data_IF_129959538893
#
_entry.id   IF_129959538893
#
_cell.length_a   1.000
_cell.length_b   1.000
_cell.length_c   1.000
_cell.angle_alpha   90.00
_cell.angle_beta   90.00
_cell.angle_gamma   90.00
#
_symmetry.space_group_name_H-M   'P 1'
#
loop_
_entity.id
_entity.type
_entity.pdbx_description
1 polymer ?
#
# COMPACT_ATOMS: atom_id res chain seq x y z
N UNK A 1 91.96 -53.31 -116.28
CA UNK A 1 91.36 -52.33 -116.05
C UNK A 1 91.16 -51.39 -116.98
N UNK A 2 89.46 -51.45 -116.78
CA UNK A 2 88.35 -50.93 -117.65
C UNK A 2 87.96 -50.11 -116.55
N UNK A 3 88.83 -48.99 -117.55
CA UNK A 3 88.16 -47.41 -117.26
C UNK A 3 86.70 -47.14 -117.56
N UNK A 4 86.14 -46.27 -116.44
CA UNK A 4 84.76 -46.35 -116.59
C UNK A 4 84.49 -44.75 -117.51
N UNK A 5 83.93 -44.86 -118.09
CA UNK A 5 83.52 -43.08 -119.01
C UNK A 5 83.74 -41.99 -117.62
N UNK A 6 83.32 -42.11 -116.78
CA UNK A 6 83.33 -41.05 -115.45
C UNK A 6 84.18 -41.55 -114.22
N UNK A 7 85.11 -41.65 -113.97
CA UNK A 7 85.59 -42.41 -112.40
C UNK A 7 84.04 -41.79 -111.47
N UNK A 8 84.25 -42.87 -110.76
CA UNK A 8 83.41 -42.83 -109.33
C UNK A 8 83.66 -41.73 -108.70
N UNK A 9 84.93 -41.31 -108.97
CA UNK A 9 86.18 -40.39 -107.75
C UNK A 9 85.79 -39.13 -107.92
N UNK A 10 85.38 -38.91 -109.31
CA UNK A 10 84.79 -37.36 -109.95
C UNK A 10 83.57 -36.71 -109.89
N UNK A 11 82.52 -37.30 -109.48
CA UNK A 11 81.31 -37.03 -109.37
C UNK A 11 81.34 -35.94 -108.69
N UNK A 12 81.28 -34.95 -108.47
CA UNK A 12 80.78 -33.98 -107.49
C UNK A 12 79.45 -33.74 -107.25
N UNK A 13 78.86 -34.28 -106.40
CA UNK A 13 77.37 -34.40 -106.25
C UNK A 13 77.18 -33.52 -106.32
N UNK A 14 77.05 -32.27 -105.57
CA UNK A 14 77.04 -31.05 -105.03
C UNK A 14 76.72 -30.34 -106.77
N UNK A 15 77.49 -30.03 -107.67
CA UNK A 15 77.89 -29.45 -108.51
C UNK A 15 76.69 -30.31 -109.44
N UNK A 16 76.76 -31.41 -109.29
CA UNK A 16 75.71 -32.13 -110.40
C UNK A 16 74.16 -31.60 -110.21
N UNK A 17 74.20 -32.40 -108.56
CA UNK A 17 72.73 -31.92 -108.30
C UNK A 17 71.96 -30.66 -108.07
N UNK A 18 72.86 -29.74 -107.27
CA UNK A 18 72.46 -28.16 -107.10
C UNK A 18 72.77 -27.32 -108.17
N UNK A 19 74.36 -27.32 -108.73
CA UNK A 19 74.69 -26.35 -109.79
C UNK A 19 74.35 -26.45 -111.06
N UNK A 20 73.26 -27.29 -111.38
CA UNK A 20 72.60 -27.54 -112.81
C UNK A 20 73.90 -28.24 -114.18
N UNK A 21 74.47 -28.84 -113.72
CA UNK A 21 75.39 -29.52 -114.63
C UNK A 21 75.18 -30.99 -114.74
N UNK A 22 73.77 -31.46 -114.56
CA UNK A 22 73.43 -32.71 -114.35
C UNK A 22 72.92 -33.03 -116.27
N UNK A 23 72.56 -32.01 -117.01
CA UNK A 23 72.42 -32.13 -118.45
C UNK A 23 73.52 -31.73 -118.88
N UNK A 24 74.58 -31.28 -118.16
CA UNK A 24 75.54 -30.98 -119.15
C UNK A 24 76.86 -32.45 -118.96
N UNK A 25 76.80 -33.45 -117.79
CA UNK A 25 77.19 -34.61 -117.62
C UNK A 25 76.56 -35.70 -118.38
N UNK A 26 75.30 -35.83 -118.48
CA UNK A 26 74.32 -36.64 -119.29
C UNK A 26 74.81 -36.42 -120.77
N UNK A 27 74.77 -35.33 -121.31
CA UNK A 27 75.47 -34.90 -122.66
C UNK A 27 76.71 -35.45 -123.16
N UNK A 28 77.55 -34.96 -122.37
CA UNK A 28 79.05 -35.38 -122.08
C UNK A 28 78.79 -37.31 -122.24
N UNK A 29 77.96 -38.08 -121.17
CA UNK A 29 78.40 -39.18 -121.23
C UNK A 29 77.38 -39.92 -122.76
N UNK A 30 76.85 -39.49 -123.37
CA UNK A 30 75.37 -39.77 -124.78
C UNK A 30 76.39 -39.69 -125.47
N UNK A 31 77.94 -38.31 -125.68
CA UNK A 31 78.35 -37.94 -126.30
C UNK A 31 79.19 -39.60 -126.84
N UNK A 32 80.00 -39.77 -125.51
CA UNK A 32 81.07 -40.43 -125.73
C UNK A 32 80.49 -41.85 -125.94
N UNK A 33 79.17 -42.02 -125.58
CA UNK A 33 78.51 -43.67 -125.83
C UNK A 33 78.25 -43.98 -127.40
N UNK A 34 77.85 -42.79 -128.00
CA UNK A 34 77.46 -42.88 -129.25
C UNK A 34 78.34 -42.56 -130.38
N UNK A 35 79.58 -42.72 -130.02
CA UNK A 35 81.07 -42.17 -130.60
C UNK A 35 81.49 -43.75 -131.44
N UNK A 36 81.13 -44.57 -130.87
CA UNK A 36 81.23 -46.27 -131.43
C UNK A 36 80.23 -46.21 -133.01
N UNK A 37 81.31 -46.65 -134.24
CA UNK A 37 80.05 -46.47 -135.26
C UNK A 37 80.12 -48.34 -135.30
N UNK A 38 78.79 -48.63 -134.79
CA UNK A 38 78.76 -50.26 -134.81
C UNK A 38 78.86 -50.94 -135.92
N UNK A 39 79.28 -52.23 -136.33
CA UNK A 39 79.24 -53.41 -137.01
C UNK A 39 79.38 -54.71 -136.67
N UNK A 40 77.56 -54.52 -136.87
CA UNK A 40 77.08 -55.59 -136.02
C UNK A 40 77.01 -57.49 -136.92
N UNK A 41 78.19 -57.35 -137.96
CA UNK A 41 78.58 -58.73 -138.33
C UNK A 41 79.91 -59.18 -137.66
N UNK A 42 80.34 -58.28 -137.00
CA UNK A 42 81.63 -58.97 -135.94
C UNK A 42 81.32 -59.00 -134.28
N UNK A 43 81.97 -60.08 -134.18
CA UNK A 43 81.64 -60.27 -132.31
C UNK A 43 82.40 -59.54 -131.49
N UNK A 44 83.50 -58.97 -132.35
CA UNK A 44 84.40 -57.62 -131.72
C UNK A 44 83.78 -56.86 -131.16
N UNK A 45 83.29 -55.88 -132.53
CA UNK A 45 81.88 -54.80 -132.64
C UNK A 45 81.05 -54.95 -131.56
N UNK A 46 80.05 -56.29 -131.34
CA UNK A 46 79.18 -56.66 -130.73
C UNK A 46 79.41 -56.10 -128.98
N UNK A 47 80.58 -56.81 -129.02
CA UNK A 47 81.18 -57.47 -127.35
C UNK A 47 81.67 -55.44 -127.07
N UNK A 48 82.34 -54.81 -127.89
CA UNK A 48 82.93 -52.95 -127.53
C UNK A 48 80.99 -52.73 -127.25
N UNK A 49 80.03 -52.74 -127.84
CA UNK A 49 78.60 -52.13 -127.69
C UNK A 49 78.29 -52.71 -126.34
N UNK A 50 78.42 -54.55 -125.99
CA UNK A 50 77.94 -54.08 -124.64
C UNK A 50 78.87 -53.57 -123.47
N UNK A 51 80.30 -53.71 -123.59
CA UNK A 51 81.05 -52.75 -123.05
C UNK A 51 80.88 -51.34 -122.83
N UNK A 52 80.16 -50.77 -123.20
CA UNK A 52 80.25 -49.33 -123.38
C UNK A 52 78.90 -49.06 -122.62
N UNK A 53 77.78 -49.83 -123.24
CA UNK A 53 76.42 -50.16 -122.18
C UNK A 53 77.12 -50.65 -120.74
N UNK A 54 77.43 -51.26 -120.40
CA UNK A 54 77.92 -51.48 -119.06
C UNK A 54 78.41 -50.51 -118.20
N UNK A 55 79.35 -49.74 -119.35
CA UNK A 55 79.94 -48.82 -118.75
C UNK A 55 78.83 -47.45 -118.22
N UNK A 56 77.97 -47.31 -119.60
CA UNK A 56 76.71 -46.01 -118.76
C UNK A 56 75.84 -46.90 -117.65
N UNK A 57 76.04 -47.98 -117.74
CA UNK A 57 74.98 -48.36 -116.71
C UNK A 57 75.99 -48.11 -114.91
N UNK A 58 77.18 -48.32 -115.03
CA UNK A 58 77.83 -48.24 -113.89
C UNK A 58 78.01 -46.62 -113.98
N UNK A 59 77.62 -45.68 -114.64
CA UNK A 59 77.88 -44.03 -114.45
C UNK A 59 76.57 -43.64 -113.72
N UNK A 60 75.27 -44.55 -114.63
CA UNK A 60 73.49 -43.98 -113.99
C UNK A 60 73.74 -44.31 -112.29
N UNK A 61 74.33 -45.84 -111.69
CA UNK A 61 74.65 -46.23 -110.55
C UNK A 61 75.38 -45.21 -109.57
N UNK A 62 76.38 -44.94 -110.41
CA UNK A 62 77.61 -43.74 -109.72
C UNK A 62 76.48 -42.25 -109.07
N UNK A 63 75.91 -41.87 -110.37
CA UNK A 63 75.18 -40.74 -109.98
C UNK A 63 74.13 -40.91 -109.20
N UNK A 64 73.45 -42.15 -109.09
CA UNK A 64 72.44 -42.30 -107.90
C UNK A 64 73.09 -42.31 -106.82
N UNK A 65 74.21 -43.21 -106.38
CA UNK A 65 74.53 -43.69 -105.32
C UNK A 65 75.07 -41.94 -104.56
N UNK A 66 75.69 -41.18 -105.48
CA UNK A 66 76.43 -39.63 -105.03
C UNK A 66 75.11 -38.70 -104.57
N UNK A 67 73.64 -38.70 -105.20
CA UNK A 67 73.00 -37.96 -104.78
C UNK A 67 72.15 -38.64 -103.71
N UNK A 68 72.13 -39.90 -103.23
CA UNK A 68 71.91 -40.58 -101.97
C UNK A 68 72.43 -39.86 -101.16
N UNK A 69 73.31 -39.87 -101.04
CA UNK A 69 74.69 -39.86 -100.43
C UNK A 69 74.65 -38.02 -99.88
N UNK A 70 74.82 -37.18 -100.81
CA UNK A 70 74.46 -35.81 -100.62
C UNK A 70 72.88 -35.27 -99.94
N UNK A 71 71.75 -36.32 -99.91
CA UNK A 71 70.68 -35.97 -99.53
C UNK A 71 70.49 -36.87 -98.36
N UNK A 72 71.33 -37.52 -97.82
CA UNK A 72 71.64 -38.34 -96.26
C UNK A 72 72.53 -37.23 -95.26
N UNK A 73 73.34 -36.22 -95.60
CA UNK A 73 74.60 -36.24 -95.54
C UNK A 73 73.45 -34.57 -95.12
N UNK A 74 72.63 -34.30 -96.00
CA UNK A 74 72.26 -32.63 -95.91
C UNK A 74 71.10 -32.70 -94.76
N UNK A 75 70.21 -34.13 -94.55
CA UNK A 75 69.11 -34.66 -93.67
C UNK A 75 69.84 -34.87 -91.95
N UNK A 76 71.27 -35.39 -92.54
CA UNK A 76 71.88 -35.35 -90.79
C UNK A 76 72.26 -33.42 -91.02
N UNK A 77 72.80 -33.05 -91.40
CA UNK A 77 72.91 -31.63 -91.64
C UNK A 77 71.49 -30.77 -90.51
N UNK A 78 70.95 -30.79 -90.95
CA UNK A 78 69.09 -30.28 -90.95
C UNK A 78 68.86 -30.98 -89.52
N UNK A 79 68.86 -32.27 -89.03
CA UNK A 79 68.75 -33.02 -87.88
C UNK A 79 69.82 -32.30 -86.66
N UNK A 80 70.98 -32.10 -87.04
CA UNK A 80 71.75 -31.42 -86.01
C UNK A 80 71.58 -30.22 -85.60
N UNK A 81 71.05 -28.98 -86.85
CA UNK A 81 70.56 -28.07 -86.51
C UNK A 81 69.27 -27.91 -86.04
N UNK A 82 68.20 -28.60 -86.11
CA UNK A 82 67.59 -28.74 -85.10
C UNK A 82 67.25 -29.15 -83.83
N UNK A 83 68.17 -30.18 -83.44
CA UNK A 83 68.69 -30.31 -82.09
C UNK A 83 69.53 -29.12 -81.68
N UNK A 84 70.55 -28.64 -82.26
CA UNK A 84 70.78 -27.61 -81.92
C UNK A 84 70.06 -26.45 -81.58
N UNK A 85 68.80 -26.06 -82.37
CA UNK A 85 68.03 -25.15 -82.09
C UNK A 85 66.94 -25.54 -80.79
N UNK A 86 66.69 -26.68 -80.90
CA UNK A 86 65.91 -27.30 -79.57
C UNK A 86 66.88 -27.16 -78.49
N UNK A 87 68.14 -27.42 -78.33
CA UNK A 87 68.75 -27.75 -76.98
C UNK A 87 69.06 -25.83 -76.58
N UNK A 88 68.78 -24.84 -77.81
CA UNK A 88 68.94 -23.34 -77.31
C UNK A 88 67.61 -23.13 -76.54
N UNK A 89 66.65 -23.39 -77.46
CA UNK A 89 65.09 -22.86 -76.57
C UNK A 89 65.13 -23.64 -74.98
N UNK A 90 65.17 -24.84 -74.83
CA UNK A 90 64.66 -25.30 -73.85
C UNK A 90 66.07 -24.91 -72.89
N UNK A 91 67.08 -24.59 -72.70
CA UNK A 91 68.32 -23.66 -72.50
C UNK A 91 67.78 -22.57 -72.01
N UNK A 92 67.30 -21.80 -73.09
CA UNK A 92 67.31 -20.51 -72.46
C UNK A 92 65.88 -20.31 -71.63
N UNK A 93 64.66 -20.78 -71.97
CA UNK A 93 63.73 -20.57 -71.21
C UNK A 93 64.09 -21.26 -69.71
N UNK A 94 65.01 -22.62 -69.84
CA UNK A 94 65.40 -22.54 -68.31
C UNK A 94 66.09 -21.41 -67.36
N UNK A 95 66.90 -20.65 -68.27
CA UNK A 95 67.31 -19.85 -67.80
C UNK A 95 66.43 -18.91 -67.47
N UNK A 96 65.68 -18.02 -68.60
CA UNK A 96 64.58 -17.25 -68.33
C UNK A 96 64.18 -17.50 -66.82
N UNK A 97 64.08 -18.83 -66.50
CA UNK A 97 62.66 -19.24 -65.03
C UNK A 97 63.57 -19.19 -64.01
N UNK A 98 65.04 -19.64 -64.21
CA UNK A 98 65.62 -19.41 -62.98
C UNK A 98 66.06 -17.84 -62.86
N UNK A 99 66.32 -17.19 -64.27
CA UNK A 99 66.37 -15.34 -63.78
C UNK A 99 65.27 -14.80 -63.02
N UNK A 100 64.13 -15.61 -63.35
CA UNK A 100 62.99 -15.10 -62.91
C UNK A 100 62.67 -15.11 -61.06
N UNK A 101 62.77 -16.53 -60.90
CA UNK A 101 62.69 -17.51 -59.71
C UNK A 101 62.90 -16.66 -58.17
N UNK A 102 64.21 -15.90 -58.76
CA UNK A 102 64.24 -14.53 -56.95
C UNK A 102 62.88 -13.74 -56.71
N UNK A 103 62.79 -13.22 -58.16
CA UNK A 103 61.42 -12.09 -58.21
C UNK A 103 60.36 -12.86 -58.19
N UNK A 104 59.91 -14.14 -58.50
CA UNK A 104 58.37 -14.78 -57.92
C UNK A 104 58.93 -15.05 -56.56
N UNK A 105 59.75 -15.66 -56.08
CA UNK A 105 60.01 -16.37 -54.51
C UNK A 105 59.30 -15.14 -53.97
N UNK A 106 60.13 -13.78 -53.99
CA UNK A 106 59.86 -12.81 -53.58
C UNK A 106 58.32 -11.89 -53.32
N UNK A 107 57.89 -12.20 -55.02
CA UNK A 107 56.52 -11.80 -55.17
C UNK A 107 55.44 -12.49 -53.94
N UNK A 108 55.78 -13.78 -53.64
CA UNK A 108 55.22 -14.92 -53.23
C UNK A 108 55.30 -14.34 -51.72
N UNK A 109 56.44 -13.92 -50.86
CA UNK A 109 56.69 -13.64 -49.58
C UNK A 109 55.71 -12.63 -49.41
N UNK A 110 56.09 -11.38 -50.03
CA UNK A 110 55.23 -10.48 -49.87
C UNK A 110 53.68 -10.30 -50.25
N UNK A 111 52.84 -11.21 -50.48
CA UNK A 111 51.69 -11.42 -50.73
C UNK A 111 51.27 -12.31 -49.09
N UNK A 112 52.44 -13.21 -48.78
CA UNK A 112 52.37 -13.98 -47.27
C UNK A 112 52.57 -12.99 -46.64
N UNK A 113 53.44 -11.95 -46.37
CA UNK A 113 53.56 -10.79 -45.47
C UNK A 113 52.46 -10.13 -45.65
N UNK A 114 51.32 -9.30 -46.41
CA UNK A 114 50.47 -8.89 -46.58
C UNK A 114 49.21 -9.60 -45.84
N UNK A 115 49.30 -11.12 -46.27
CA UNK A 115 47.85 -11.30 -45.65
C UNK A 115 48.05 -11.91 -44.02
N UNK A 116 49.50 -12.32 -43.53
CA UNK A 116 49.83 -12.10 -42.01
C UNK A 116 49.97 -10.58 -41.69
N UNK A 117 49.92 -9.69 -42.04
CA UNK A 117 49.31 -8.26 -41.84
C UNK A 117 47.28 -8.20 -41.52
N UNK A 118 47.27 -8.42 -42.68
CA UNK A 118 45.77 -8.44 -42.45
C UNK A 118 45.17 -9.42 -41.56
N UNK A 119 45.48 -10.79 -41.43
CA UNK A 119 45.00 -11.18 -40.45
C UNK A 119 45.18 -10.64 -39.17
N UNK A 120 46.36 -10.10 -38.86
CA UNK A 120 47.18 -9.77 -37.27
C UNK A 120 46.33 -8.57 -37.02
N UNK A 121 46.07 -7.36 -38.06
CA UNK A 121 45.12 -6.34 -37.54
C UNK A 121 43.61 -6.82 -37.55
N UNK A 122 43.46 -7.79 -38.23
CA UNK A 122 41.94 -8.38 -37.98
C UNK A 122 42.20 -8.61 -36.33
N UNK A 123 43.26 -9.68 -36.00
CA UNK A 123 43.21 -10.29 -34.64
C UNK A 123 43.16 -9.07 -33.93
N UNK A 124 43.68 -7.98 -33.79
CA UNK A 124 44.10 -6.92 -33.40
C UNK A 124 42.69 -6.40 -33.20
N UNK A 125 42.14 -6.24 -33.77
CA UNK A 125 40.65 -5.28 -33.84
C UNK A 125 39.67 -5.71 -33.50
N UNK A 126 39.78 -7.32 -33.48
CA UNK A 126 38.57 -8.30 -32.45
C UNK A 126 39.02 -8.00 -31.50
N UNK A 127 40.18 -8.24 -30.86
CA UNK A 127 40.58 -8.24 -29.32
C UNK A 127 40.30 -7.05 -28.87
N UNK A 128 40.57 -5.24 -29.28
CA UNK A 128 40.34 -4.13 -29.30
C UNK A 128 38.65 -4.27 -29.03
N UNK A 129 38.16 -4.56 -30.29
CA UNK A 129 36.18 -4.51 -30.15
C UNK A 129 36.11 -5.71 -28.56
N UNK A 130 36.14 -6.48 -27.98
CA UNK A 130 36.26 -8.11 -26.70
C UNK A 130 36.65 -6.82 -25.64
N UNK A 131 37.64 -6.12 -25.70
CA UNK A 131 37.84 -5.45 -24.64
C UNK A 131 37.40 -4.41 -23.78
N UNK A 132 36.68 -3.71 -25.06
CA UNK A 132 35.79 -2.58 -25.13
C UNK A 132 34.53 -3.01 -24.48
N UNK A 133 34.26 -3.98 -25.14
CA UNK A 133 32.99 -4.68 -24.66
C UNK A 133 32.57 -5.46 -23.34
N UNK A 134 34.07 -5.98 -23.03
CA UNK A 134 33.77 -6.14 -21.67
C UNK A 134 34.05 -4.98 -20.49
N UNK A 135 34.99 -4.14 -21.07
CA UNK A 135 34.32 -2.74 -19.87
C UNK A 135 33.21 -2.07 -20.09
N UNK A 136 32.74 -2.39 -21.12
CA UNK A 136 31.17 -2.07 -21.27
C UNK A 136 30.50 -2.70 -19.94
N UNK A 137 30.30 -4.17 -20.30
CA UNK A 137 29.96 -4.92 -19.44
C UNK A 137 29.86 -4.91 -17.70
N UNK A 138 31.65 -4.63 -17.52
CA UNK A 138 31.60 -4.28 -15.83
C UNK A 138 31.39 -2.92 -15.44
N UNK A 139 31.23 -1.95 -16.12
CA UNK A 139 30.81 -0.92 -16.12
C UNK A 139 28.96 -1.04 -15.73
N UNK A 140 28.56 -1.63 -16.66
CA UNK A 140 26.85 -2.07 -16.20
C UNK A 140 26.42 -2.60 -15.26
N UNK A 141 27.24 -3.40 -14.75
CA UNK A 141 27.71 -4.32 -13.46
C UNK A 141 27.70 -3.45 -12.46
N UNK A 142 28.54 -2.56 -12.56
CA UNK A 142 28.78 -1.28 -11.27
C UNK A 142 27.92 -0.47 -10.98
N UNK A 143 27.35 -0.61 -12.37
CA UNK A 143 26.18 0.44 -12.34
C UNK A 143 24.98 -0.15 -11.53
N UNK A 144 24.47 -1.11 -11.61
CA UNK A 144 23.37 -2.22 -11.29
C UNK A 144 23.91 -2.47 -9.95
N UNK A 145 24.72 -3.15 -9.46
CA UNK A 145 25.12 -2.52 -8.22
C UNK A 145 25.22 -1.65 -7.36
N UNK A 146 25.42 -0.57 -7.97
CA UNK A 146 25.16 0.96 -7.03
C UNK A 146 24.21 0.97 -6.89
N UNK A 147 22.93 0.76 -8.00
CA UNK A 147 21.07 0.94 -7.73
C UNK A 147 20.65 -0.04 -7.04
N UNK A 148 21.32 -1.30 -6.91
CA UNK A 148 21.03 -1.79 -6.06
C UNK A 148 21.42 -1.29 -4.47
N UNK A 149 22.60 -0.60 -4.44
CA UNK A 149 22.93 -0.34 -3.19
C UNK A 149 22.15 0.86 -2.55
N UNK A 150 21.64 1.65 -3.56
CA UNK A 150 21.07 2.95 -3.28
C UNK A 150 19.44 2.59 -2.94
N UNK A 151 18.88 1.52 -3.23
CA UNK A 151 17.52 0.89 -3.56
C UNK A 151 17.46 0.26 -1.94
N UNK A 152 18.09 -0.14 -1.60
CA UNK A 152 18.88 -1.06 -0.77
C UNK A 152 18.25 -0.53 0.89
N UNK A 153 19.27 1.19 0.72
CA UNK A 153 19.58 2.28 1.75
C UNK A 153 18.55 2.96 1.74
N UNK A 154 17.50 2.80 0.62
CA UNK A 154 16.41 3.95 0.41
C UNK A 154 15.26 3.07 1.37
N UNK A 155 15.32 1.61 1.34
CA UNK A 155 13.90 0.81 2.13
C UNK A 155 14.46 0.71 3.33
N UNK A 156 15.96 0.74 3.62
CA UNK A 156 16.05 0.58 5.34
C UNK A 156 16.07 2.00 5.36
N UNK A 157 16.24 2.89 5.39
CA UNK A 157 15.71 4.13 5.94
C UNK A 157 14.62 4.92 5.76
N UNK A 158 13.55 4.18 4.77
CA UNK A 158 12.13 3.91 4.78
C UNK A 158 11.18 2.97 6.17
N UNK A 159 12.35 2.06 6.70
CA UNK A 159 12.01 0.79 7.42
C UNK A 159 11.94 2.15 9.06
N UNK A 160 13.33 2.82 8.83
CA UNK A 160 13.81 3.31 10.14
C UNK A 160 12.69 4.43 10.40
N UNK A 161 12.18 5.20 9.61
CA UNK A 161 11.20 6.24 9.18
C UNK A 161 9.91 5.71 9.89
N UNK A 162 9.45 4.87 9.27
CA UNK A 162 8.41 3.60 9.93
C UNK A 162 8.15 3.35 11.31
N UNK A 163 9.44 2.53 11.47
CA UNK A 163 9.54 2.77 13.49
C UNK A 163 9.80 3.43 14.38
N UNK A 164 10.33 4.87 13.81
CA UNK A 164 10.29 6.02 14.31
C UNK A 164 9.46 6.37 14.23
N UNK A 165 8.21 6.30 13.04
CA UNK A 165 6.77 7.02 13.54
C UNK A 165 5.72 5.88 14.21
N UNK A 166 6.22 4.70 14.40
CA UNK A 166 5.44 3.76 15.51
C UNK A 166 5.55 3.72 16.61
N UNK A 167 6.77 4.30 16.45
CA UNK A 167 7.15 3.95 18.10
C UNK A 167 6.79 5.71 19.08
N UNK A 168 6.91 6.86 18.06
CA UNK A 168 6.19 7.96 18.48
C UNK A 168 4.86 8.02 18.51
N UNK A 169 4.16 7.19 17.87
CA UNK A 169 2.62 7.04 17.93
C UNK A 169 1.95 6.12 19.67
N UNK A 170 3.08 4.91 19.50
CA UNK A 170 3.37 3.88 20.72
C UNK A 170 3.18 5.10 21.61
N UNK A 171 4.03 5.67 21.82
CA UNK A 171 3.98 6.74 22.98
C UNK A 171 3.31 7.63 23.32
N UNK A 172 3.11 8.88 22.20
CA UNK A 172 1.85 9.16 22.29
C UNK A 172 0.42 8.66 22.83
N UNK A 173 0.06 7.54 22.09
CA UNK A 173 -1.04 6.42 22.70
C UNK A 173 -0.79 6.06 24.07
N UNK A 174 0.75 6.39 24.67
CA UNK A 174 0.27 5.32 25.74
C UNK A 174 0.40 7.49 26.82
N UNK A 175 0.80 7.85 26.66
CA UNK A 175 0.83 9.29 27.16
C UNK A 175 -0.53 9.85 27.31
N UNK A 176 -1.51 10.13 25.88
CA UNK A 176 -3.02 9.71 25.79
C UNK A 176 -3.93 9.15 26.93
N UNK A 177 -3.33 7.53 26.72
CA UNK A 177 -4.47 6.78 28.03
C UNK A 177 -4.00 7.25 29.36
N UNK A 178 -2.43 7.36 29.55
CA UNK A 178 -2.08 7.77 31.09
C UNK A 178 -2.59 9.41 31.33
N UNK A 179 -2.98 10.23 30.42
CA UNK A 179 -3.36 11.61 30.63
C UNK A 179 -5.40 11.16 30.46
N UNK A 180 -5.98 10.35 29.82
CA UNK A 180 -7.42 10.39 30.04
C UNK A 180 -7.55 10.05 31.39
N UNK A 181 -6.97 8.40 31.95
CA UNK A 181 -7.17 8.01 33.10
C UNK A 181 -6.63 9.00 34.34
N UNK A 182 -5.58 9.49 34.22
CA UNK A 182 -5.73 10.74 35.59
C UNK A 182 -6.83 11.24 35.55
N UNK A 183 -7.28 12.15 34.17
CA UNK A 183 -8.48 12.76 33.99
C UNK A 183 -9.98 12.18 34.36
N UNK A 184 -9.79 10.94 33.88
CA UNK A 184 -10.90 10.21 34.64
C UNK A 184 -11.09 9.89 36.09
N UNK A 185 -10.03 10.03 36.47
CA UNK A 185 -9.07 9.50 38.17
C UNK A 185 -10.01 10.96 38.97
N UNK A 186 -9.53 12.12 38.46
CA UNK A 186 -9.70 13.60 38.69
C UNK A 186 -11.05 13.49 38.90
N UNK A 187 -11.95 13.26 37.74
CA UNK A 187 -13.09 13.75 37.86
C UNK A 187 -14.06 12.71 38.78
N UNK A 188 -13.91 11.44 38.93
CA UNK A 188 -14.48 10.79 39.65
C UNK A 188 -13.93 10.71 41.31
N UNK A 189 -12.94 11.33 41.73
CA UNK A 189 -12.60 11.91 42.39
C UNK A 189 -13.25 13.42 42.64
N UNK A 190 -13.58 14.19 41.97
CA UNK A 190 -14.32 15.30 42.25
C UNK A 190 -15.70 14.99 42.89
N UNK A 191 -16.56 14.00 41.70
CA UNK A 191 -17.61 13.66 41.41
C UNK A 191 -17.72 12.66 43.25
N UNK A 192 -16.83 12.13 43.47
CA UNK A 192 -17.12 11.57 44.69
C UNK A 192 -16.90 12.59 46.10
N UNK A 193 -15.96 13.70 46.17
CA UNK A 193 -16.10 14.53 46.88
C UNK A 193 -17.51 15.47 47.04
N UNK A 194 -17.97 15.99 45.63
CA UNK A 194 -19.62 16.45 45.48
C UNK A 194 -20.76 15.50 46.18
N UNK A 195 -20.63 14.08 45.55
CA UNK A 195 -21.32 13.10 46.40
C UNK A 195 -21.39 12.91 47.66
N UNK A 196 -20.13 13.30 48.74
CA UNK A 196 -20.29 13.12 49.80
C UNK A 196 -20.27 15.07 50.87
N UNK A 197 -20.14 16.07 49.89
CA UNK A 197 -20.40 17.12 50.32
C UNK A 197 -22.53 17.62 50.28
N UNK A 198 -22.88 16.79 49.03
CA UNK A 198 -24.59 16.47 49.07
C UNK A 198 -24.90 16.06 50.04
N UNK A 199 -24.42 14.68 50.17
CA UNK A 199 -24.81 13.54 51.42
C UNK A 199 -24.73 14.22 52.63
N UNK A 200 -23.42 15.07 52.89
CA UNK A 200 -23.28 15.66 54.32
C UNK A 200 -24.54 17.10 54.25
N UNK A 201 -24.66 17.90 53.24
CA UNK A 201 -25.47 19.01 53.37
C UNK A 201 -27.18 18.21 53.24
N UNK A 202 -27.52 17.21 52.69
CA UNK A 202 -28.89 16.82 53.08
C UNK A 202 -29.21 16.17 54.22
N UNK A 203 -27.73 15.66 55.54
CA UNK A 203 -27.97 14.94 56.76
C UNK A 203 -28.20 16.12 57.36
N UNK A 204 -27.36 16.56 57.06
CA UNK A 204 -27.62 18.55 58.11
C UNK A 204 -28.69 18.62 57.95
N UNK A 205 -29.43 19.00 56.71
CA UNK A 205 -31.07 19.68 56.35
C UNK A 205 -31.71 18.44 57.10
N UNK A 206 -31.84 17.21 57.02
CA UNK A 206 -32.35 16.27 57.63
C UNK A 206 -32.41 16.26 59.38
N UNK A 207 -31.03 16.36 60.07
CA UNK A 207 -30.98 16.63 61.16
C UNK A 207 -31.97 17.92 61.83
N UNK A 208 -31.53 19.00 60.44
CA UNK A 208 -32.05 20.56 60.77
C UNK A 208 -33.63 20.29 60.90
N UNK A 209 -34.05 19.57 59.91
CA UNK A 209 -35.67 19.39 59.76
C UNK A 209 -36.38 18.50 61.03
N UNK A 210 -35.25 17.34 61.55
CA UNK A 210 -35.85 16.20 63.01
C UNK A 210 -35.64 17.82 63.73
N UNK A 211 -34.59 18.40 64.27
CA UNK A 211 -34.74 19.01 65.37
C UNK A 211 -35.85 20.23 65.48
N UNK A 212 -35.93 20.61 64.42
CA UNK A 212 -37.10 21.45 64.27
C UNK A 212 -38.90 20.86 64.18
N UNK A 213 -38.80 19.71 63.57
CA UNK A 213 -39.66 19.09 64.28
C UNK A 213 -39.98 18.66 65.52
N UNK A 214 -38.99 18.25 65.44
CA UNK A 214 -38.86 17.95 67.68
C UNK A 214 -39.08 18.77 68.39
N UNK A 215 -39.01 20.61 68.28
CA UNK A 215 -39.03 21.70 68.46
C UNK A 215 -40.42 22.33 68.65
N UNK A 216 -41.31 22.25 67.38
CA UNK A 216 -42.07 22.03 66.86
C UNK A 216 -43.36 20.92 68.10
N UNK A 217 -42.71 19.53 67.78
CA UNK A 217 -43.60 19.10 68.66
C UNK A 217 -44.00 19.10 70.41
N UNK A 218 -42.37 19.64 70.66
CA UNK A 218 -42.12 20.26 72.43
C UNK A 218 -43.04 21.23 72.46
N UNK A 219 -43.09 22.40 71.36
CA UNK A 219 -43.85 23.93 71.75
C UNK A 219 -45.49 23.17 71.48
N UNK A 220 -45.87 22.29 71.02
CA UNK A 220 -47.69 22.04 70.29
C UNK A 220 -47.57 21.25 71.81
N UNK A 221 -46.60 20.39 72.45
CA UNK A 221 -47.44 19.50 73.39
C UNK A 221 -47.22 20.97 74.56
N UNK A 222 -46.60 21.62 74.64
CA UNK A 222 -46.42 22.81 76.27
C UNK A 222 -47.71 23.69 75.91
N UNK A 223 -47.91 23.82 74.44
CA UNK A 223 -49.38 24.76 74.35
C UNK A 223 -50.55 24.08 74.68
N UNK A 224 -50.66 22.87 74.47
CA UNK A 224 -51.27 21.73 75.03
C UNK A 224 -51.55 21.47 76.58
N UNK A 225 -50.55 21.82 77.02
CA UNK A 225 -50.29 21.14 78.36
C UNK A 225 -50.92 22.50 79.27
N UNK A 226 -50.26 23.66 78.59
CA UNK A 226 -50.72 25.14 78.88
C UNK A 226 -52.25 25.23 78.96
N UNK A 227 -53.01 25.20 77.56
CA UNK A 227 -53.93 25.02 77.05
C UNK A 227 -55.10 23.91 78.14
N UNK A 228 -54.44 22.94 78.46
CA UNK A 228 -55.18 21.96 79.47
C UNK A 228 -55.43 22.70 80.78
N UNK A 229 -54.06 23.08 81.58
CA UNK A 229 -54.10 24.06 82.83
C UNK A 229 -55.07 25.30 82.56
N UNK A 230 -55.24 25.99 81.51
CA UNK A 230 -56.26 27.15 81.59
C UNK A 230 -57.58 26.44 81.28
N UNK A 231 -57.67 25.76 80.80
CA UNK A 231 -59.21 24.93 80.65
C UNK A 231 -59.64 24.19 82.51
N UNK A 232 -58.39 23.86 82.88
CA UNK A 232 -58.74 23.24 84.11
C UNK A 232 -59.03 24.21 85.42
N UNK A 233 -58.56 25.64 85.13
CA UNK A 233 -58.38 26.61 85.77
C UNK A 233 -59.93 27.24 85.66
N UNK A 234 -59.92 27.36 84.23
CA UNK A 234 -61.43 28.42 83.83
C UNK A 234 -62.22 27.37 84.22
N UNK A 235 -62.46 25.90 84.37
CA UNK A 235 -62.82 25.29 84.79
C UNK A 235 -63.67 25.46 86.22
N UNK A 236 -62.05 25.56 86.88
CA UNK A 236 -62.47 25.34 88.10
C UNK A 236 -62.99 26.97 88.76
N UNK A 237 -62.79 28.30 87.99
CA UNK A 237 -63.33 29.28 88.17
C UNK A 237 -65.18 29.04 87.92
N UNK A 238 -65.47 28.68 86.99
CA UNK A 238 -66.79 28.59 86.58
C UNK A 238 -67.37 28.01 87.56
N UNK A 239 -67.04 26.56 88.12
CA UNK A 239 -67.66 25.83 88.95
C UNK A 239 -67.48 26.99 90.04
N UNK A 240 -66.82 27.51 91.01
CA UNK A 240 -66.98 28.42 92.06
C UNK A 240 -67.80 29.83 92.10
N UNK A 241 -67.96 30.19 90.37
CA UNK A 241 -68.73 31.39 89.87
C UNK A 241 -69.99 30.93 90.20
N UNK A 242 -70.23 29.63 89.77
CA UNK A 242 -71.91 29.13 89.58
C UNK A 242 -72.33 28.42 91.25
N UNK A 243 -71.37 28.15 91.70
CA UNK A 243 -71.78 27.76 93.32
C UNK A 243 -72.10 29.43 93.89
N UNK A 244 -71.27 30.29 93.82
CA UNK A 244 -71.72 31.74 94.49
C UNK A 244 -72.84 32.36 93.75
N UNK A 245 -73.28 32.38 92.34
CA UNK A 245 -74.14 32.54 92.13
C UNK A 245 -75.56 32.08 92.70
N UNK A 246 -75.40 30.68 92.30
CA UNK A 246 -76.85 29.70 93.24
C UNK A 246 -76.59 30.51 94.38
N UNK A 247 -76.06 30.21 95.77
CA UNK A 247 -75.72 30.41 96.54
C UNK A 247 -76.51 32.25 96.98
N UNK A 248 -76.42 33.29 96.23
CA UNK A 248 -76.59 34.86 96.12
C UNK A 248 -78.20 34.32 95.46
N UNK A 249 -78.80 33.94 94.69
CA UNK A 249 -79.95 34.02 94.01
C UNK A 249 -81.08 33.13 95.10
N UNK A 250 -80.27 31.65 95.82
CA UNK A 250 -81.57 31.83 96.69
C UNK A 250 -81.48 32.60 98.02
N UNK A 251 -80.43 33.47 98.77
CA UNK A 251 -80.17 33.96 99.57
C UNK A 251 -81.07 35.10 99.13
N UNK A 252 -81.74 36.10 98.29
CA UNK A 252 -82.52 36.75 97.67
C UNK A 252 -83.80 36.71 97.78
N UNK A 253 -83.89 35.10 97.13
CA UNK A 253 -85.38 34.70 96.95
C UNK A 253 -86.06 34.19 98.29
N UNK A 254 -85.17 33.90 99.74
CA UNK A 254 -85.74 33.87 100.68
C UNK A 254 -85.74 35.08 101.51
N UNK A 255 -85.20 36.09 101.19
CA UNK A 255 -85.09 37.33 101.92
C UNK A 255 -86.67 38.20 101.57
N UNK A 256 -87.10 37.94 100.08
CA UNK A 256 -88.33 38.71 99.17
C UNK A 256 -89.57 38.04 99.88
N UNK A 257 -89.69 36.77 99.80
CA UNK A 257 -90.49 36.07 100.70
C UNK A 257 -91.09 36.27 102.11
N UNK A 258 -89.86 36.54 102.67
CA UNK A 258 -90.50 36.65 104.64
C UNK A 258 -90.69 37.98 104.57
N UNK A 259 -90.52 39.49 103.52
CA UNK A 259 -91.04 40.87 103.73
C UNK A 259 -92.64 40.84 103.67
N UNK A 260 -92.94 40.42 102.62
CA UNK A 260 -94.42 39.92 102.13
C UNK A 260 -95.32 39.42 102.92
N UNK A 261 -94.88 38.07 103.74
CA UNK A 261 -95.50 37.61 105.15
C UNK A 261 -95.58 38.41 105.99
N UNK A 262 -95.00 39.59 106.42
CA UNK A 262 -94.82 40.19 107.74
C UNK A 262 -96.10 41.82 107.88
N UNK A 263 -95.52 42.28 106.17
CA UNK A 263 -96.87 43.49 106.12
C UNK A 263 -97.74 42.45 105.86
N UNK A 264 -98.75 41.59 105.52
CA UNK A 264 -99.64 41.02 105.06
C UNK A 264 -100.26 40.77 106.46
N UNK A 265 -99.66 40.39 107.49
CA UNK A 265 -100.20 39.47 108.83
C UNK A 265 -100.57 40.88 109.88
N UNK A 266 -99.84 42.96 109.59
CA UNK A 266 -99.92 43.81 110.64
C UNK A 266 -101.30 44.26 110.26
N UNK A 267 -101.69 44.16 109.34
CA UNK A 267 -102.96 45.07 108.35
C UNK A 267 -104.47 44.38 108.87
N UNK A 268 -104.24 42.96 109.06
CA UNK A 268 -105.80 41.68 109.36
C UNK A 268 -105.93 42.35 110.52
N UNK A 269 -104.99 42.70 111.61
CA UNK A 269 -104.97 42.77 113.13
C UNK A 269 -105.77 43.71 113.50
N UNK A 270 -105.17 45.33 112.52
CA UNK A 270 -106.06 46.30 112.93
C UNK A 270 -107.51 46.58 112.51
N UNK A 271 -107.54 45.77 111.51
CA UNK A 271 -109.15 45.81 110.68
C UNK A 271 -109.90 45.13 112.12
N UNK A 272 -110.06 44.61 112.18
CA UNK A 272 -110.37 43.07 112.99
C UNK A 272 -110.81 43.91 114.44
N UNK A 273 -109.62 44.62 115.06
CA UNK A 273 -109.66 45.51 116.29
C UNK A 273 -110.61 46.34 116.41
N UNK A 274 -110.86 47.57 115.34
CA UNK A 274 -111.64 48.53 115.13
C UNK A 274 -113.49 48.26 115.07
N UNK A 275 -113.53 47.22 114.10
CA UNK A 275 -114.87 46.65 114.13
C UNK A 275 -115.29 46.02 115.71
N UNK A 276 -114.94 45.76 116.05
CA UNK A 276 -114.83 44.31 117.58
C UNK A 276 -115.43 45.59 118.63
N UNK A 277 -114.25 46.88 118.78
CA UNK A 277 -115.17 48.07 119.61
C UNK A 277 -116.29 48.72 119.16
N UNK A 278 -116.76 49.16 118.02
CA UNK A 278 -117.39 49.72 117.27
C UNK A 278 -118.59 48.68 118.15
N UNK A 279 -118.30 47.38 117.96
CA UNK A 279 -119.64 46.95 117.92
C UNK A 279 -120.02 46.45 119.53
N UNK A 280 -119.20 46.63 120.68
CA UNK A 280 -119.13 46.90 121.58
C UNK A 280 -119.46 48.05 122.23
N UNK A 281 -119.44 49.22 121.47
CA UNK A 281 -119.95 50.49 122.08
C UNK A 281 -121.05 50.23 122.00
N UNK A 282 -121.39 49.86 120.59
CA UNK A 282 -123.15 49.79 120.58
C UNK A 282 -124.02 49.33 121.27
N UNK A 283 -123.31 48.09 121.73
CA UNK A 283 -124.32 46.93 122.53
C UNK A 283 -124.32 47.81 123.97
N UNK A 284 -123.02 48.66 124.64
CA UNK A 284 -123.46 49.56 125.35
C UNK A 284 -124.52 50.27 125.89
N UNK A 285 -124.59 51.21 124.29
CA UNK A 285 -125.62 52.16 124.27
C UNK A 285 -126.94 51.61 124.36
N UNK A 286 -127.11 50.92 124.17
CA UNK A 286 -128.36 49.69 123.71
C UNK A 286 -129.01 49.26 125.41
N UNK A 287 -128.25 49.96 126.44
CA UNK A 287 -128.66 49.72 127.84
C UNK A 287 -127.79 47.80 128.45
N UNK A 288 -126.76 47.71 127.41
CA UNK A 288 -126.03 46.82 128.53
C UNK A 288 -124.55 47.31 128.97
N UNK A 289 -124.36 47.12 130.05
CA UNK A 289 -122.82 47.12 131.08
C UNK A 289 -121.79 46.62 130.16
N UNK A 290 -120.79 47.34 129.98
CA UNK A 290 -119.63 47.20 129.01
C UNK A 290 -118.87 45.57 129.68
N UNK A 291 -119.27 45.53 130.68
CA UNK A 291 -118.52 44.33 131.21
C UNK A 291 -119.13 42.98 130.11
N UNK A 292 -120.42 43.05 130.27
CA UNK A 292 -121.22 42.42 129.33
C UNK A 292 -121.28 42.23 128.19
N UNK A 293 -121.37 43.45 127.33
CA UNK A 293 -121.17 43.80 126.09
C UNK A 293 -119.79 43.25 125.52
N UNK A 294 -118.44 43.22 126.27
CA UNK A 294 -117.72 42.91 125.80
C UNK A 294 -117.64 41.27 125.34
N UNK A 295 -118.27 40.40 126.81
CA UNK A 295 -118.35 38.96 127.17
C UNK A 295 -119.20 39.01 125.29
N UNK A 296 -120.25 39.40 125.61
CA UNK A 296 -121.04 38.99 124.15
C UNK A 296 -120.47 38.83 122.64
N UNK A 297 -119.27 40.20 122.60
CA UNK A 297 -119.08 40.24 121.55
C UNK A 297 -117.94 39.00 121.25
N UNK A 298 -117.02 38.75 122.43
CA UNK A 298 -116.33 37.49 122.62
C UNK A 298 -116.74 36.45 122.25
N UNK A 299 -117.92 36.35 122.99
CA UNK A 299 -118.56 35.18 122.36
C UNK A 299 -119.31 34.48 121.18
N UNK A 300 -119.60 36.10 120.28
CA UNK A 300 -119.65 35.72 119.04
C UNK A 300 -118.69 35.58 118.36
N UNK A 301 -116.96 36.32 118.33
CA UNK A 301 -116.35 35.92 117.53
C UNK A 301 -115.56 34.39 117.65
N UNK A 302 -115.52 33.76 118.87
CA UNK A 302 -115.43 32.52 119.02
C UNK A 302 -116.25 31.53 118.86
N UNK A 303 -117.81 32.15 118.06
CA UNK A 303 -118.60 30.93 117.37
C UNK A 303 -119.45 30.30 118.65
N UNK A 304 -119.35 30.76 119.29
CA UNK A 304 -120.11 30.61 121.01
C UNK A 304 -121.91 30.56 120.76
N UNK A 305 -121.93 31.71 119.89
CA UNK A 305 -123.24 31.90 120.34
C UNK A 305 -124.46 31.88 118.65
N UNK A 306 -124.81 30.60 118.82
CA UNK A 306 -125.18 29.78 116.99
C UNK A 306 -125.93 30.88 116.58
N UNK A 307 -125.68 30.84 115.14
CA UNK A 307 -126.80 31.81 114.37
C UNK A 307 -126.07 33.26 114.23
N UNK A 308 -125.42 34.03 115.12
CA UNK A 308 -124.65 34.95 115.00
C UNK A 308 -122.94 35.21 114.46
N UNK A 309 -122.89 36.20 113.47
CA UNK A 309 -121.38 36.39 113.38
C UNK A 309 -120.79 37.78 112.88
N UNK A 310 -120.23 38.48 113.28
CA UNK A 310 -119.83 39.67 112.86
C UNK A 310 -118.61 39.68 112.07
N UNK A 311 -118.93 40.60 110.74
CA UNK A 311 -118.16 40.61 109.23
C UNK A 311 -117.15 41.87 109.83
N UNK A 312 -115.60 40.94 109.92
CA UNK A 312 -114.31 42.00 109.61
C UNK A 312 -114.50 42.11 107.68
#
# INVERSE_FOLDING_TARGET
MSESLIPLESVNAIEVFTGGKLDDLLARIRAEAVTLVPDLSTVASRREIASVAYKVARSKTAIDDAGKALVADLKKQTGEIDAARKKARDTLDALRDEVRKPLTDWEADQERIEQERKDAEERARAEAEAARLAEIARKEDEIRAREEAVRAAEEAERKRVAAEQAERERVERETRLQAEAAEKAKREAAEAVERAEREASEAKERAIREAAEAEQRAKDAAERAEREKAEAVAAAERRTQEEADRAERERQAAAEAQRKADEARAADVEHRRTINRAAVAALVAAGLSEEAAATAITAIVQGKVPAVAIRY
#
